data_IF_513024147117
#
_entry.id   IF_513024147117
#
_cell.length_a   1.000
_cell.length_b   1.000
_cell.length_c   1.000
_cell.angle_alpha   90.00
_cell.angle_beta   90.00
_cell.angle_gamma   90.00
#
_symmetry.space_group_name_H-M   'P 1'
#
loop_
_entity.id
_entity.type
_entity.pdbx_description
1 polymer ?
#
# COMPACT_ATOMS: atom_id res chain seq x y z
N UNK A 1 -19.47 20.41 -2.32
CA UNK A 1 -17.96 19.82 -3.03
C UNK A 1 -18.30 18.87 -3.10
N UNK A 2 -18.74 18.59 -4.89
CA UNK A 2 -19.01 17.51 -5.30
C UNK A 2 -17.36 16.43 -5.00
N UNK A 3 -17.19 15.41 -4.53
CA UNK A 3 -16.11 14.62 -4.40
C UNK A 3 -15.76 14.41 -5.66
N UNK A 4 -14.45 14.57 -6.45
CA UNK A 4 -14.25 13.79 -7.30
C UNK A 4 -14.08 12.01 -7.74
N UNK A 5 -14.25 11.52 -8.52
CA UNK A 5 -14.41 10.20 -8.84
C UNK A 5 -12.79 9.76 -8.82
N UNK A 6 -13.15 8.75 -7.68
CA UNK A 6 -11.63 8.27 -7.22
C UNK A 6 -11.27 6.96 -8.24
N UNK A 7 -9.95 6.21 -8.47
CA UNK A 7 -9.69 5.50 -8.79
C UNK A 7 -8.28 4.40 -8.47
N UNK A 8 -8.87 3.66 -8.17
CA UNK A 8 -7.73 2.65 -7.67
C UNK A 8 -6.81 1.84 -8.73
N UNK A 9 -5.06 2.07 -8.29
CA UNK A 9 -4.51 1.05 -9.37
C UNK A 9 -3.77 0.55 -8.28
N UNK A 10 -3.08 -0.77 -8.36
CA UNK A 10 -2.78 -1.31 -8.07
C UNK A 10 -1.22 -1.87 -9.45
N UNK A 11 0.10 -1.03 -8.53
CA UNK A 11 1.30 -1.32 -9.11
C UNK A 11 1.71 -3.34 -9.51
N UNK A 12 2.60 -3.33 -10.59
CA UNK A 12 2.76 -5.12 -10.24
C UNK A 12 3.87 -5.33 -9.66
N UNK A 13 4.61 -4.09 -9.15
CA UNK A 13 5.02 -4.46 -7.58
C UNK A 13 4.36 -4.74 -6.76
N UNK A 14 2.84 -4.42 -6.68
CA UNK A 14 2.34 -4.78 -5.42
C UNK A 14 1.51 -5.61 -5.35
N UNK A 15 1.39 -6.49 -6.81
CA UNK A 15 0.49 -7.47 -6.49
C UNK A 15 2.15 -8.73 -6.31
N UNK A 16 3.21 -8.66 -6.77
CA UNK A 16 4.23 -9.46 -6.88
C UNK A 16 4.51 -9.41 -5.35
N UNK A 17 4.85 -8.24 -4.07
CA UNK A 17 5.01 -8.31 -2.81
C UNK A 17 3.80 -8.25 -2.18
N UNK A 18 2.36 -8.73 -2.42
CA UNK A 18 1.39 -9.22 -2.23
C UNK A 18 1.39 -10.67 -2.18
N UNK A 19 1.83 -11.28 -2.82
CA UNK A 19 1.88 -12.92 -3.13
C UNK A 19 3.24 -13.52 -2.57
N UNK A 20 3.98 -12.27 -2.25
CA UNK A 20 5.34 -12.58 -1.51
C UNK A 20 5.16 -12.78 -0.08
N UNK A 21 4.51 -11.73 0.61
CA UNK A 21 3.58 -11.62 1.45
C UNK A 21 2.95 -12.88 2.09
N UNK A 22 1.72 -13.37 1.07
CA UNK A 22 1.52 -14.51 1.03
C UNK A 22 1.96 -16.03 1.57
N UNK A 23 3.08 -15.82 0.56
CA UNK A 23 3.61 -17.16 1.10
C UNK A 23 4.82 -17.16 1.81
N UNK A 24 5.09 -16.10 2.48
CA UNK A 24 6.15 -15.87 3.72
C UNK A 24 5.11 -16.40 4.95
N UNK A 25 4.10 -15.44 4.75
CA UNK A 25 3.29 -15.73 6.49
C UNK A 25 2.38 -17.34 6.25
N UNK A 26 2.10 -17.81 5.17
CA UNK A 26 1.59 -18.66 4.69
C UNK A 26 2.13 -20.22 5.24
N UNK A 27 3.66 -20.10 5.10
CA UNK A 27 4.75 -21.06 5.46
C UNK A 27 4.50 -20.92 6.88
N UNK A 28 4.20 -20.08 7.80
CA UNK A 28 4.41 -19.68 9.75
C UNK A 28 2.89 -20.11 9.74
N UNK A 29 1.84 -19.84 9.19
CA UNK A 29 0.31 -19.72 9.75
C UNK A 29 -0.98 -20.49 8.81
N UNK A 30 -1.90 -20.59 8.89
CA UNK A 30 -2.95 -20.97 7.57
C UNK A 30 -2.94 -19.68 6.34
N UNK A 31 -2.33 -20.20 5.80
CA UNK A 31 -2.85 -19.55 4.46
C UNK A 31 -3.94 -18.96 3.90
N UNK A 32 -4.92 -19.69 4.43
CA UNK A 32 -6.75 -19.04 3.81
C UNK A 32 -6.92 -17.78 5.10
N UNK A 33 -6.22 -18.12 5.91
CA UNK A 33 -6.27 -16.67 7.14
C UNK A 33 -5.41 -15.58 6.62
N UNK A 34 -4.25 -16.03 6.07
CA UNK A 34 -3.36 -14.57 5.83
C UNK A 34 -3.96 -14.05 4.43
N UNK A 35 -4.95 -14.50 3.51
CA UNK A 35 -5.56 -14.46 2.50
C UNK A 35 -6.53 -13.10 3.03
N UNK A 36 -7.40 -13.86 4.31
CA UNK A 36 -8.54 -13.05 4.44
C UNK A 36 -8.23 -12.05 5.61
N UNK A 37 -7.43 -11.76 6.26
CA UNK A 37 -6.47 -10.63 6.71
C UNK A 37 -6.11 -9.33 5.80
N UNK A 38 -5.20 -10.32 4.65
CA UNK A 38 -4.61 -9.00 3.44
C UNK A 38 -6.02 -8.30 2.63
N UNK A 39 -6.97 -9.30 2.42
CA UNK A 39 -8.61 -8.99 1.81
C UNK A 39 -9.33 -7.74 2.42
N UNK A 40 -9.11 -7.94 4.05
CA UNK A 40 -9.72 -7.00 4.83
C UNK A 40 -8.98 -5.70 5.22
N UNK A 41 -7.42 -6.22 5.10
CA UNK A 41 -6.45 -4.64 4.40
C UNK A 41 -7.14 -3.84 4.03
N UNK A 42 -7.07 -4.42 2.68
CA UNK A 42 -7.44 -3.73 1.18
C UNK A 42 -8.50 -3.10 0.92
N UNK A 43 -9.03 -4.16 1.72
CA UNK A 43 -10.74 -3.41 1.92
C UNK A 43 -10.94 -1.52 2.84
N UNK A 44 -10.36 -2.02 3.95
CA UNK A 44 -10.37 -1.04 4.96
C UNK A 44 -9.78 0.26 4.05
N UNK A 45 -8.38 0.18 3.38
CA UNK A 45 -7.69 0.83 2.59
C UNK A 45 -8.90 1.58 1.53
N UNK A 46 -9.32 0.66 0.69
CA UNK A 46 -10.00 1.00 -0.69
C UNK A 46 -11.10 2.15 0.27
N UNK A 47 -11.87 1.89 0.88
CA UNK A 47 -12.56 2.57 1.81
C UNK A 47 -12.25 3.72 2.14
N UNK A 48 -11.40 4.13 3.11
CA UNK A 48 -10.81 5.50 3.66
C UNK A 48 -10.17 5.72 2.23
N UNK A 49 -9.46 5.84 1.21
CA UNK A 49 -8.73 6.69 0.17
C UNK A 49 -10.09 6.91 -0.72
N UNK A 50 -11.35 5.77 -1.10
CA UNK A 50 -12.42 6.72 -1.75
C UNK A 50 -12.96 7.86 -1.21
N UNK A 51 -13.10 7.68 0.14
CA UNK A 51 -13.84 8.85 1.08
C UNK A 51 -12.53 10.02 0.86
N UNK A 52 -11.61 9.64 1.20
CA UNK A 52 -10.76 10.67 1.62
C UNK A 52 -8.93 10.36 1.36
N UNK A 53 -8.52 10.67 0.48
CA UNK A 53 -7.54 10.37 -0.24
C UNK A 53 -6.26 10.32 0.66
N UNK A 54 -6.39 11.74 1.38
CA UNK A 54 -5.10 12.76 2.24
C UNK A 54 -4.94 12.52 3.38
N UNK A 55 -6.20 11.20 3.95
CA UNK A 55 -6.64 10.57 5.33
C UNK A 55 -5.46 10.26 6.06
N UNK A 56 -4.49 9.50 5.30
CA UNK A 56 -3.26 8.40 5.52
C UNK A 56 -2.36 9.55 5.83
N UNK A 57 -0.87 9.76 6.53
CA UNK A 57 0.00 10.97 6.77
C UNK A 57 0.88 10.20 5.41
N UNK A 58 1.49 11.30 5.29
CA UNK A 58 3.06 11.55 4.27
C UNK A 58 3.78 10.18 4.86
N UNK A 59 4.35 9.33 4.28
CA UNK A 59 5.19 8.36 4.91
C UNK A 59 6.09 8.82 5.86
N UNK A 60 6.26 8.70 7.05
CA UNK A 60 7.15 9.43 8.17
C UNK A 60 8.74 9.19 7.79
N UNK A 61 9.12 7.49 7.10
CA UNK A 61 10.29 7.39 6.72
C UNK A 61 10.82 7.85 5.69
N UNK A 62 10.10 8.13 4.65
CA UNK A 62 10.10 8.68 3.30
C UNK A 62 10.38 10.34 3.51
N UNK A 63 9.30 11.07 4.18
CA UNK A 63 9.18 12.20 4.61
C UNK A 63 10.67 12.94 5.34
N UNK A 64 11.63 11.82 6.20
CA UNK A 64 12.63 11.90 6.58
C UNK A 64 14.09 12.07 5.31
N UNK A 65 13.43 11.79 4.54
CA UNK A 65 14.25 11.61 3.16
C UNK A 65 14.33 12.34 1.90
N UNK A 66 13.31 13.11 2.57
CA UNK A 66 12.80 14.71 1.63
C UNK A 66 11.48 13.92 0.41
N UNK A 67 11.07 12.96 0.27
CA UNK A 67 10.49 12.62 -0.25
C UNK A 67 8.92 12.57 0.20
N UNK A 68 7.85 13.64 -0.23
CA UNK A 68 6.43 14.14 0.09
C UNK A 68 5.84 13.27 -0.47
N UNK A 69 5.75 12.48 -1.64
CA UNK A 69 5.02 11.72 -2.89
C UNK A 69 4.11 11.03 -2.05
N UNK A 70 4.66 9.91 -1.23
CA UNK A 70 4.09 8.57 -1.18
C UNK A 70 3.63 8.92 0.42
N UNK A 71 2.17 8.20 0.91
CA UNK A 71 1.13 8.08 1.71
C UNK A 71 1.60 7.23 2.15
N UNK A 72 1.07 6.92 3.57
CA UNK A 72 1.25 5.11 4.48
C UNK A 72 -0.09 4.92 5.30
N UNK A 73 -0.74 3.91 4.75
CA UNK A 73 -1.65 3.53 5.44
C UNK A 73 -1.35 2.23 6.07
N UNK A 74 -1.55 1.95 7.65
CA UNK A 74 -1.23 0.77 8.65
C UNK A 74 -2.56 0.91 9.02
N UNK A 75 -2.87 -0.71 9.19
CA UNK A 75 -3.88 -1.62 9.61
C UNK A 75 -3.33 -3.01 9.92
N UNK A 76 -3.62 -4.03 10.72
CA UNK A 76 -3.88 -5.04 10.65
C UNK A 76 -2.43 -5.96 10.73
N UNK A 77 -1.38 -5.39 11.18
CA UNK A 77 0.24 -5.42 11.30
C UNK A 77 0.76 -5.41 10.08
N UNK A 78 0.18 -4.62 8.62
CA UNK A 78 0.51 -4.67 7.40
C UNK A 78 0.41 -2.88 7.15
N UNK A 79 1.27 -2.50 5.99
CA UNK A 79 1.70 -1.20 5.54
C UNK A 79 1.38 -1.32 4.49
N UNK A 80 1.24 -0.10 3.51
CA UNK A 80 0.83 0.28 2.43
C UNK A 80 1.15 1.62 1.98
N UNK A 81 1.88 1.58 0.77
CA UNK A 81 2.59 2.97 0.57
C UNK A 81 1.69 3.07 -0.77
N UNK A 82 1.04 4.23 -0.99
CA UNK A 82 0.19 4.77 -1.92
C UNK A 82 0.59 6.18 -2.49
N UNK A 83 0.22 6.55 -3.52
CA UNK A 83 0.36 7.38 -4.32
C UNK A 83 -1.06 8.41 -4.52
N UNK A 84 -1.22 9.98 -4.54
CA UNK A 84 -2.43 10.84 -5.45
C UNK A 84 -1.53 11.19 -6.54
N UNK A 85 -2.51 10.68 -7.66
CA UNK A 85 -2.29 11.93 -8.53
C UNK A 85 -3.24 12.46 -9.35
N UNK A 86 -3.00 14.03 -9.38
CA UNK A 86 -4.59 14.32 -9.28
C UNK A 86 -5.06 14.62 -11.00
N UNK A 87 -6.07 14.29 -11.79
CA UNK A 87 -6.21 14.01 -13.28
C UNK A 87 -7.31 15.26 -12.94
N UNK A 88 -7.88 15.52 -14.47
CA UNK A 88 -8.97 16.73 -15.09
C UNK A 88 -10.27 15.75 -14.42
N UNK A 89 -10.51 16.16 -13.28
CA UNK A 89 -11.82 15.88 -12.87
C UNK A 89 -11.60 14.44 -12.39
N UNK A 90 -10.98 13.87 -12.02
CA UNK A 90 -10.45 12.42 -11.79
C UNK A 90 -9.34 12.94 -10.00
N UNK A 91 -9.14 11.85 -9.66
CA UNK A 91 -7.95 11.49 -8.42
C UNK A 91 -7.86 10.18 -8.81
N UNK A 92 -6.36 9.59 -9.54
CA UNK A 92 -5.82 7.87 -9.26
C UNK A 92 -5.13 8.26 -7.92
N UNK A 93 -5.26 6.79 -7.38
CA UNK A 93 -4.51 6.09 -6.12
C UNK A 93 -3.85 5.03 -6.60
N UNK A 94 -2.15 5.26 -6.80
CA UNK A 94 -1.82 4.22 -6.88
C UNK A 94 -1.03 3.67 -5.56
N UNK A 95 -1.34 2.25 -5.71
CA UNK A 95 -0.83 1.54 -4.56
C UNK A 95 0.42 0.89 -4.96
N UNK A 96 1.45 1.40 -4.23
CA UNK A 96 2.83 1.16 -4.62
C UNK A 96 3.55 -0.38 -4.00
N UNK A 97 3.35 -0.08 -2.61
CA UNK A 97 4.01 -1.35 -1.76
C UNK A 97 2.99 -1.56 -1.00
N UNK A 98 3.31 -2.76 -0.81
CA UNK A 98 2.56 -3.96 0.52
C UNK A 98 3.40 -4.22 1.33
N UNK A 99 3.34 -4.70 2.62
CA UNK A 99 4.52 -5.02 3.07
C UNK A 99 3.93 -5.60 4.97
N UNK A 100 3.99 -6.54 5.41
CA UNK A 100 4.11 -6.34 6.94
C UNK A 100 4.88 -5.35 7.96
N UNK A 101 4.56 -4.59 9.11
CA UNK A 101 4.18 -4.05 9.94
C UNK A 101 5.79 -4.30 10.69
N UNK A 102 6.38 -5.25 10.95
CA UNK A 102 7.56 -6.11 11.24
C UNK A 102 8.68 -5.88 10.34
N UNK A 103 8.57 -5.19 9.03
CA UNK A 103 9.64 -5.69 7.92
C UNK A 103 10.10 -3.77 7.97
N UNK A 104 11.35 -3.84 7.89
CA UNK A 104 12.23 -2.98 7.38
C UNK A 104 11.91 -2.06 6.10
N UNK A 105 11.34 -1.22 6.43
CA UNK A 105 10.98 -0.06 4.83
C UNK A 105 12.18 -0.42 3.99
N UNK A 106 13.31 0.16 4.28
CA UNK A 106 14.38 0.98 3.74
C UNK A 106 14.88 -0.72 3.39
N UNK A 107 14.81 -2.08 3.63
CA UNK A 107 15.22 -3.05 2.91
C UNK A 107 14.16 -3.64 2.05
N UNK A 108 12.93 -3.62 2.46
CA UNK A 108 11.91 -4.05 1.47
C UNK A 108 12.39 -2.77 -0.14
N UNK A 109 12.24 -1.96 0.21
CA UNK A 109 12.16 -0.77 -0.76
C UNK A 109 13.60 -1.13 -1.45
N UNK A 110 14.95 -1.23 -0.64
CA UNK A 110 15.66 -1.72 -2.03
C UNK A 110 15.63 -2.90 -2.09
N UNK A 111 15.13 -4.70 -1.89
CA UNK A 111 14.75 -5.29 -2.42
C UNK A 111 14.00 -5.46 -3.26
N UNK A 112 13.00 -4.49 -3.36
CA UNK A 112 12.14 -3.97 -4.63
C UNK A 112 12.63 -3.30 -5.45
N UNK A 113 13.32 -2.65 -5.45
CA UNK A 113 13.79 -1.16 -6.26
C UNK A 113 14.95 -2.83 -7.52
N UNK A 114 15.55 -3.53 -6.70
CA UNK A 114 16.46 -4.63 -7.49
C UNK A 114 15.75 -5.63 -8.65
N UNK A 115 14.37 -6.10 -7.16
CA UNK A 115 14.19 -7.98 -7.90
C UNK A 115 12.65 -7.17 -8.99
N UNK A 116 11.76 -6.33 -8.82
CA UNK A 116 10.86 -6.15 -9.74
C UNK A 116 10.48 -4.35 -10.11
N UNK A 117 11.66 -4.84 -11.49
CA UNK A 117 11.73 -3.30 -12.29
C UNK A 117 10.16 -3.40 -13.51
#
# INVERSE_FOLDING_TARGET
MKNKPVRIQYTKTFENLLNDLINHLGKHSNEEQVILRLESFIERFESLVSFTPKAAPISPYLLELGVILFREFTADNFRLLYRIIEEKGSRMIIADVIISQKQDIPKVLINYCLLYK
#
